data_IF_040608180544
#
_entry.id   IF_040608180544
#
_cell.length_a   1.000
_cell.length_b   1.000
_cell.length_c   1.000
_cell.angle_alpha   90.00
_cell.angle_beta   90.00
_cell.angle_gamma   90.00
#
_symmetry.space_group_name_H-M   'P 1'
#
loop_
_entity.id
_entity.type
_entity.pdbx_description
1 polymer ?
#
# COMPACT_ATOMS: atom_id res chain seq x y z
N UNK A 1 -15.05 -0.88 39.29
CA UNK A 1 -14.11 -1.90 38.94
C UNK A 1 -13.09 -2.02 37.54
N UNK A 2 -11.73 -1.47 37.63
CA UNK A 2 -10.78 -1.00 36.35
C UNK A 2 -10.99 -2.34 35.36
N UNK A 3 -11.50 -2.00 34.45
CA UNK A 3 -11.62 -2.62 33.22
C UNK A 3 -10.22 -3.36 32.67
N UNK A 4 -9.81 -4.66 33.20
CA UNK A 4 -8.35 -4.74 32.11
C UNK A 4 -8.48 -5.21 30.95
N UNK A 5 -7.71 -3.98 30.52
CA UNK A 5 -7.87 -3.75 28.71
C UNK A 5 -6.47 -4.78 28.77
N UNK A 6 -7.14 -6.05 27.88
CA UNK A 6 -5.63 -7.05 27.67
C UNK A 6 -4.91 -6.46 26.54
N UNK A 7 -3.06 -7.28 26.48
CA UNK A 7 -2.75 -6.55 25.49
C UNK A 7 -3.08 -6.46 24.30
N UNK A 8 -3.70 -7.55 23.58
CA UNK A 8 -4.45 -7.94 22.63
C UNK A 8 -5.47 -6.55 21.98
N UNK A 9 -6.67 -6.21 23.06
CA UNK A 9 -6.98 -4.82 22.88
C UNK A 9 -6.31 -3.44 22.31
N UNK A 10 -4.99 -3.72 23.58
CA UNK A 10 -4.33 -2.12 23.45
C UNK A 10 -3.60 -2.28 22.34
N UNK A 11 -3.09 -3.26 21.56
CA UNK A 11 -2.48 -3.27 20.19
C UNK A 11 -3.51 -3.04 18.93
N UNK A 12 -4.91 -3.76 19.67
CA UNK A 12 -5.99 -3.31 18.77
C UNK A 12 -6.23 -1.69 18.33
N UNK A 13 -6.58 -1.13 19.41
CA UNK A 13 -6.62 0.09 20.12
C UNK A 13 -5.94 1.22 19.42
N UNK A 14 -4.47 0.54 19.61
CA UNK A 14 -3.44 1.61 18.78
C UNK A 14 -3.49 1.76 17.29
N UNK A 15 -4.23 0.39 16.47
CA UNK A 15 -3.94 0.18 15.56
C UNK A 15 -5.06 1.25 14.47
N UNK A 16 -6.00 1.07 15.61
CA UNK A 16 -7.20 1.70 15.07
C UNK A 16 -7.27 3.15 14.34
N UNK A 17 -6.40 4.01 14.12
CA UNK A 17 -5.82 4.65 13.25
C UNK A 17 -5.45 4.81 11.84
N UNK A 18 -4.61 3.34 11.47
CA UNK A 18 -3.71 2.85 11.03
C UNK A 18 -4.50 1.87 9.67
N UNK A 19 -4.29 2.51 8.80
CA UNK A 19 -4.77 1.70 7.26
C UNK A 19 -6.48 1.74 7.28
N UNK A 20 -7.55 2.54 8.31
CA UNK A 20 -8.30 3.18 8.17
C UNK A 20 -8.61 3.23 6.78
N UNK A 21 -9.50 3.05 6.25
CA UNK A 21 -10.45 3.37 4.80
C UNK A 21 -10.94 4.97 4.73
N UNK A 22 -10.17 5.63 3.67
CA UNK A 22 -10.12 7.11 4.07
C UNK A 22 -11.66 7.20 3.79
N UNK A 23 -12.53 7.72 4.60
CA UNK A 23 -13.89 8.10 4.43
C UNK A 23 -13.99 9.02 3.21
N UNK A 24 -14.74 9.01 1.99
CA UNK A 24 -14.95 10.08 1.43
C UNK A 24 -15.93 10.90 1.72
N UNK A 25 -15.02 12.26 1.73
CA UNK A 25 -16.38 13.47 2.09
C UNK A 25 -16.84 13.85 0.70
N UNK A 26 -18.14 13.43 0.85
CA UNK A 26 -18.72 13.39 -0.59
C UNK A 26 -19.66 15.25 -0.59
N UNK A 27 -18.77 15.76 -0.84
CA UNK A 27 -19.31 17.79 -1.27
C UNK A 27 -20.14 17.75 -2.49
N UNK A 28 -21.69 18.17 -2.38
CA UNK A 28 -22.35 18.79 -2.86
C UNK A 28 -21.68 20.42 -3.33
N UNK A 29 -21.53 20.59 -4.31
CA UNK A 29 -20.96 21.98 -4.45
C UNK A 29 -21.62 23.20 -3.84
N UNK A 30 -20.67 24.26 -3.60
CA UNK A 30 -21.36 25.63 -4.07
C UNK A 30 -20.12 26.34 -3.98
N UNK A 31 -19.48 27.06 -4.68
CA UNK A 31 -18.30 28.01 -5.38
C UNK A 31 -18.46 28.89 -4.44
N UNK A 32 -18.16 29.68 -3.81
CA UNK A 32 -17.85 30.61 -3.34
C UNK A 32 -16.45 31.44 -2.68
N UNK A 33 -16.06 32.57 -2.78
CA UNK A 33 -14.15 32.79 -2.54
C UNK A 33 -13.34 32.98 -1.81
N UNK A 34 -12.51 32.70 -1.40
CA UNK A 34 -11.49 34.09 -1.39
C UNK A 34 -10.32 33.33 -1.50
N UNK A 35 -9.17 33.40 -2.60
CA UNK A 35 -7.69 32.95 -2.42
C UNK A 35 -7.16 33.87 -1.26
N UNK A 36 -6.66 33.30 0.20
CA UNK A 36 -5.72 33.38 0.61
C UNK A 36 -4.76 32.76 0.51
N UNK A 37 -3.36 33.11 -0.41
CA UNK A 37 -2.30 31.73 -1.12
C UNK A 37 -1.64 31.93 0.63
N UNK A 38 -2.49 30.55 1.56
CA UNK A 38 -1.08 29.62 2.22
C UNK A 38 -0.47 29.42 0.87
N UNK A 39 0.92 29.30 1.30
CA UNK A 39 2.20 28.88 0.02
C UNK A 39 1.93 27.45 -0.11
N UNK A 40 1.75 27.72 -1.83
CA UNK A 40 1.57 26.54 -2.35
C UNK A 40 2.50 24.98 -1.84
N UNK A 41 1.51 24.17 -0.99
CA UNK A 41 2.50 23.03 -0.87
C UNK A 41 2.99 22.24 -1.88
N UNK A 42 4.13 21.97 -2.16
CA UNK A 42 4.62 21.34 -2.87
C UNK A 42 4.73 19.62 -2.53
N UNK A 43 4.38 18.91 -3.29
CA UNK A 43 4.18 17.16 -3.26
C UNK A 43 4.48 16.74 -4.75
N UNK A 44 4.35 15.64 -4.87
CA UNK A 44 4.37 14.62 -5.99
C UNK A 44 4.02 13.16 -4.94
N UNK A 45 3.77 12.36 -6.30
CA UNK A 45 3.28 10.87 -6.58
C UNK A 45 4.66 10.05 -7.10
N UNK A 46 5.68 10.09 -5.94
CA UNK A 46 6.99 9.58 -6.38
C UNK A 46 7.24 8.07 -6.36
N UNK A 47 5.57 7.77 -5.70
CA UNK A 47 5.84 6.28 -4.88
C UNK A 47 4.72 5.51 -5.99
N UNK A 48 4.02 6.05 -7.00
CA UNK A 48 3.30 5.70 -8.23
C UNK A 48 1.59 5.35 -7.54
N UNK A 49 0.98 4.62 -8.13
CA UNK A 49 -0.45 4.17 -7.68
C UNK A 49 -0.53 2.23 -7.42
N UNK A 50 -1.30 1.94 -6.89
CA UNK A 50 -1.66 0.35 -7.18
C UNK A 50 -3.08 0.25 -6.63
N UNK A 51 -3.43 -0.94 -6.73
CA UNK A 51 -4.65 -1.03 -6.38
C UNK A 51 -4.71 -2.50 -6.33
N UNK A 52 -6.16 -3.04 -5.20
CA UNK A 52 -5.94 -3.95 -4.74
C UNK A 52 -7.17 -4.80 -4.18
N UNK A 53 -7.06 -5.72 -3.49
CA UNK A 53 -8.37 -6.63 -2.50
C UNK A 53 -9.61 -6.31 -3.95
N UNK A 54 -9.23 -6.71 -5.01
CA UNK A 54 -10.63 -6.71 -5.63
C UNK A 54 -12.16 -7.24 -5.28
N UNK A 55 -13.07 -6.67 -5.24
CA UNK A 55 -14.18 -7.98 -4.90
C UNK A 55 -14.98 -7.58 -6.37
N UNK A 56 -16.29 -7.73 -6.65
CA UNK A 56 -17.40 -7.82 -7.67
C UNK A 56 -17.62 -6.40 -8.14
N UNK A 57 -17.87 -5.44 -6.29
CA UNK A 57 -18.51 -4.43 -7.09
C UNK A 57 -16.98 -3.21 -6.01
N UNK A 58 -16.27 -3.55 -5.68
CA UNK A 58 -14.94 -2.29 -5.34
C UNK A 58 -14.11 -2.96 -5.27
N UNK A 59 -13.29 -1.95 -5.08
CA UNK A 59 -11.81 -2.07 -4.99
C UNK A 59 -10.67 -1.22 -4.50
N UNK A 60 -10.05 -1.45 -3.71
CA UNK A 60 -8.99 -0.65 -3.34
C UNK A 60 -7.63 0.14 -4.10
N UNK A 61 -8.32 1.70 -4.19
CA UNK A 61 -7.18 2.44 -4.62
C UNK A 61 -6.09 2.65 -3.58
N UNK A 62 -5.00 2.83 -4.44
CA UNK A 62 -3.88 3.53 -3.19
C UNK A 62 -2.90 4.34 -4.00
N UNK A 63 -2.26 5.43 -2.74
CA UNK A 63 -1.07 5.83 -3.69
C UNK A 63 -0.38 6.78 -2.41
N UNK A 64 0.87 7.12 -2.40
CA UNK A 64 1.40 7.92 -1.78
C UNK A 64 1.52 9.66 -2.17
N UNK A 65 1.05 10.36 -1.67
CA UNK A 65 1.52 12.22 -1.65
C UNK A 65 2.30 12.27 -0.99
N UNK A 66 4.08 13.32 -1.64
CA UNK A 66 4.78 13.29 -1.41
C UNK A 66 5.16 14.63 -0.87
N UNK A 67 5.09 15.50 -0.32
CA UNK A 67 5.17 16.48 0.39
C UNK A 67 6.72 17.42 0.52
N UNK A 68 7.00 18.45 0.13
CA UNK A 68 8.05 18.77 0.33
C UNK A 68 8.11 19.10 1.92
N UNK A 69 7.08 19.41 2.41
CA UNK A 69 7.26 19.56 4.24
C UNK A 69 6.52 18.52 4.86
N UNK A 70 6.73 18.25 6.09
CA UNK A 70 5.80 17.41 6.51
C UNK A 70 5.09 17.50 7.99
N UNK A 71 4.69 18.94 8.08
CA UNK A 71 4.15 19.32 8.64
C UNK A 71 2.64 19.84 8.42
N UNK A 72 2.24 18.98 7.37
CA UNK A 72 1.21 19.73 6.51
C UNK A 72 0.07 18.78 6.38
N UNK A 73 -1.00 18.49 6.10
CA UNK A 73 -2.25 17.98 5.79
C UNK A 73 -2.44 18.21 3.95
N UNK A 74 -2.84 16.92 3.63
CA UNK A 74 -3.25 16.85 2.03
C UNK A 74 -4.62 16.78 1.42
N UNK A 75 -5.26 17.29 1.39
CA UNK A 75 -6.19 16.75 0.89
C UNK A 75 -6.66 16.48 -0.64
N UNK A 76 -6.65 15.15 -0.88
CA UNK A 76 -5.91 14.51 -2.12
C UNK A 76 -7.44 13.86 -3.15
N UNK A 77 -7.73 14.50 -3.92
CA UNK A 77 -9.11 13.71 -5.37
C UNK A 77 -8.39 12.59 -5.41
N UNK A 78 -9.28 11.38 -5.49
CA UNK A 78 -9.48 10.68 -6.39
C UNK A 78 -10.98 10.49 -7.23
N UNK A 79 -10.18 9.92 -8.59
CA UNK A 79 -11.35 9.74 -9.48
C UNK A 79 -10.78 8.16 -10.37
N UNK A 80 -12.42 7.79 -10.46
CA UNK A 80 -12.15 6.31 -11.24
C UNK A 80 -12.68 6.80 -12.13
N UNK A 81 -12.73 5.78 -13.97
CA UNK A 81 -13.67 5.62 -14.60
C UNK A 81 -13.10 4.61 -15.87
N UNK A 82 -13.99 4.59 -16.39
CA UNK A 82 -14.46 3.26 -17.58
C UNK A 82 -13.34 3.15 -18.46
N UNK A 83 -12.99 5.20 -18.81
CA UNK A 83 -11.92 5.46 -19.64
C UNK A 83 -10.62 5.99 -19.58
N UNK A 84 -9.95 5.36 -19.77
CA UNK A 84 -8.04 6.31 -19.41
C UNK A 84 -7.90 7.39 -19.92
N UNK A 85 -8.96 8.05 -20.99
CA UNK A 85 -8.99 10.08 -20.89
C UNK A 85 -9.22 10.45 -19.72
N UNK A 86 -10.08 9.97 -18.94
CA UNK A 86 -11.40 10.44 -18.11
C UNK A 86 -12.00 11.52 -18.34
N UNK A 87 -12.37 11.27 -19.54
CA UNK A 87 -13.61 11.89 -20.24
C UNK A 87 -14.91 12.44 -19.19
N UNK A 88 -15.61 11.42 -18.47
CA UNK A 88 -16.14 11.67 -17.95
C UNK A 88 -16.10 10.50 -16.63
N UNK A 89 -15.51 10.82 -15.67
CA UNK A 89 -15.45 10.35 -14.34
C UNK A 89 -16.94 9.19 -13.94
N UNK A 90 -16.37 8.49 -13.65
CA UNK A 90 -17.53 6.86 -12.91
C UNK A 90 -17.84 7.28 -11.89
N UNK A 91 -16.91 7.92 -10.90
CA UNK A 91 -16.94 8.19 -9.20
C UNK A 91 -15.77 9.09 -9.15
N UNK A 92 -15.85 10.07 -7.92
CA UNK A 92 -14.76 10.87 -7.94
C UNK A 92 -14.89 11.17 -5.94
N UNK A 93 -13.85 11.69 -5.37
CA UNK A 93 -13.83 11.66 -3.97
C UNK A 93 -13.04 12.93 -4.04
N UNK A 94 -12.47 12.72 -1.63
CA UNK A 94 -11.24 13.56 -1.32
C UNK A 94 -11.39 12.50 -0.37
N UNK A 95 -10.19 12.53 -0.26
CA UNK A 95 -9.39 11.62 1.56
C UNK A 95 -8.28 13.15 2.10
N UNK A 96 -8.40 13.21 2.71
CA UNK A 96 -7.43 13.57 3.71
C UNK A 96 -6.52 13.04 4.27
N UNK A 97 -5.09 13.26 4.07
CA UNK A 97 -3.84 12.49 4.61
C UNK A 97 -2.93 13.27 5.47
N UNK A 98 -1.95 12.99 6.10
CA UNK A 98 -1.00 13.79 6.75
C UNK A 98 0.15 12.83 7.33
N UNK A 99 1.85 13.32 7.90
CA UNK A 99 2.21 12.16 8.45
C UNK A 99 2.22 11.20 9.43
N UNK A 100 0.47 11.82 10.30
CA UNK A 100 0.51 10.71 10.75
C UNK A 100 0.27 9.15 9.89
N UNK A 101 -0.43 9.19 8.47
CA UNK A 101 -0.94 7.97 8.05
C UNK A 101 0.36 8.27 6.90
N UNK A 102 1.84 8.76 7.05
CA UNK A 102 3.15 9.03 6.36
C UNK A 102 2.52 9.62 4.73
N UNK A 103 1.42 10.17 4.72
CA UNK A 103 0.36 11.03 3.49
C UNK A 103 0.06 10.04 2.67
N UNK A 104 0.27 8.03 2.95
CA UNK A 104 -0.78 7.86 2.03
C UNK A 104 -1.99 7.61 1.88
N UNK A 105 -2.78 7.26 0.95
CA UNK A 105 -4.01 7.82 0.42
C UNK A 105 -4.50 6.03 0.24
N UNK A 106 -5.95 5.46 1.09
CA UNK A 106 -6.41 4.43 0.33
C UNK A 106 -7.96 4.49 0.68
N UNK A 107 -8.32 4.18 -0.65
CA UNK A 107 -9.74 4.53 -0.67
C UNK A 107 -10.52 3.32 -1.31
N UNK A 108 -11.34 2.57 -0.55
CA UNK A 108 -12.53 1.38 -0.79
C UNK A 108 -13.47 2.05 -1.96
N UNK A 109 -13.38 1.81 -3.16
CA UNK A 109 -13.86 2.45 -4.16
C UNK A 109 -15.02 1.42 -4.22
N UNK A 110 -16.33 1.30 -4.10
CA UNK A 110 -17.13 0.95 -3.99
C UNK A 110 -18.77 1.55 -5.01
N UNK A 111 -19.31 0.45 -5.41
CA UNK A 111 -20.73 0.41 -6.71
C UNK A 111 -20.16 0.49 -7.56
N UNK A 112 -18.82 -0.40 -7.87
CA UNK A 112 -18.80 -0.92 -9.48
C UNK A 112 -19.30 -2.23 -9.77
N UNK A 113 -19.62 -1.89 -11.87
CA UNK A 113 -19.67 -3.27 -12.36
C UNK A 113 -18.78 -4.66 -12.13
N UNK A 114 -19.36 -5.65 -11.78
CA UNK A 114 -18.53 -6.71 -11.97
C UNK A 114 -17.37 -7.00 -13.36
N UNK A 115 -16.79 -7.73 -13.07
CA UNK A 115 -15.39 -8.18 -14.33
C UNK A 115 -15.59 -7.00 -15.54
N UNK A 116 -15.11 -5.84 -14.51
CA UNK A 116 -15.40 -4.29 -15.31
C UNK A 116 -13.64 -4.15 -15.32
N UNK A 117 -13.11 -3.58 -16.49
CA UNK A 117 -11.64 -2.85 -16.21
C UNK A 117 -12.17 -1.36 -15.65
N UNK A 118 -11.25 -0.74 -14.65
CA UNK A 118 -10.86 0.29 -14.52
C UNK A 118 -10.00 1.26 -14.84
N UNK A 119 -9.79 2.52 -14.97
CA UNK A 119 -8.64 3.52 -14.88
C UNK A 119 -9.16 4.17 -13.32
N UNK A 120 -7.78 4.96 -12.56
CA UNK A 120 -8.03 5.65 -11.65
C UNK A 120 -7.16 6.39 -11.60
N UNK A 121 -7.01 7.73 -11.36
CA UNK A 121 -5.58 8.26 -10.71
C UNK A 121 -5.89 9.15 -9.56
N UNK A 122 -5.35 10.13 -8.57
CA UNK A 122 -4.92 11.06 -7.56
C UNK A 122 -4.60 12.01 -8.12
N UNK A 123 -5.38 13.22 -7.82
CA UNK A 123 -4.80 14.68 -7.66
C UNK A 123 -4.88 15.44 -6.83
N UNK A 124 -3.81 16.18 -6.81
CA UNK A 124 -3.23 17.02 -5.19
C UNK A 124 -2.40 18.42 -6.19
N UNK A 125 -3.62 19.61 -6.15
CA UNK A 125 -3.38 21.06 -6.50
C UNK A 125 -3.49 20.69 -7.89
N UNK A 126 -1.89 20.85 -9.18
CA UNK A 126 -1.89 20.97 -10.54
C UNK A 126 -1.16 19.71 -10.74
N UNK A 127 -0.78 18.57 -9.56
CA UNK A 127 0.03 17.35 -9.60
C UNK A 127 -1.26 16.55 -10.03
N UNK A 128 -0.50 15.37 -10.71
CA UNK A 128 -1.41 14.59 -11.03
C UNK A 128 -0.96 13.09 -11.47
N UNK A 129 -1.29 11.76 -10.24
CA UNK A 129 -0.58 10.71 -10.54
C UNK A 129 -0.71 10.42 -11.95
N UNK A 130 0.26 9.10 -12.11
CA UNK A 130 0.01 8.46 -13.31
C UNK A 130 -1.41 7.80 -12.97
N UNK A 131 -1.95 7.16 -13.69
CA UNK A 131 -3.02 6.17 -14.48
C UNK A 131 -3.53 4.75 -14.37
N UNK A 132 -3.44 4.30 -13.09
CA UNK A 132 -3.41 2.95 -12.83
C UNK A 132 -5.05 2.82 -13.30
N UNK A 133 -4.79 0.96 -13.79
CA UNK A 133 -5.51 0.05 -14.53
C UNK A 133 -5.93 -0.94 -12.94
N UNK A 134 -7.12 -1.01 -13.29
CA UNK A 134 -7.79 -2.10 -12.71
C UNK A 134 -8.84 -2.73 -12.74
N UNK A 135 -9.16 -3.92 -12.05
CA UNK A 135 -10.39 -5.02 -12.56
C UNK A 135 -11.26 -5.26 -11.36
N UNK A 136 -12.59 -5.53 -11.51
CA UNK A 136 -13.63 -5.92 -10.61
C UNK A 136 -13.42 -7.02 -10.82
N UNK A 137 -14.02 -8.28 -9.88
CA UNK A 137 -14.05 -9.77 -9.85
C UNK A 137 -15.21 -9.88 -10.66
N UNK A 138 -15.12 -11.00 -11.11
CA UNK A 138 -16.61 -11.68 -11.99
C UNK A 138 -17.62 -12.17 -11.08
N UNK A 139 -18.76 -11.98 -11.16
CA UNK A 139 -20.51 -13.19 -10.41
C UNK A 139 -20.07 -14.12 -11.20
N UNK A 140 -19.25 -14.64 -12.74
CA UNK A 140 -19.60 -15.96 -13.16
C UNK A 140 -18.08 -15.66 -14.58
N UNK A 141 -17.79 -16.93 -14.31
CA UNK A 141 -16.22 -17.22 -14.92
C UNK A 141 -16.10 -18.55 -15.17
N UNK A 142 -15.63 -18.55 -16.69
CA UNK A 142 -14.85 -20.08 -17.09
C UNK A 142 -13.39 -20.11 -16.72
N UNK A 143 -13.07 -19.09 -16.47
CA UNK A 143 -11.21 -18.59 -16.64
C UNK A 143 -11.09 -17.51 -15.42
N UNK A 144 -9.88 -17.92 -14.79
CA UNK A 144 -9.33 -16.96 -14.41
C UNK A 144 -7.95 -17.02 -14.91
N UNK A 145 -6.85 -16.15 -14.42
CA UNK A 145 -5.39 -16.06 -14.79
C UNK A 145 -5.00 -15.10 -13.90
N UNK A 146 -3.72 -15.76 -13.28
CA UNK A 146 -2.77 -15.28 -12.35
C UNK A 146 -1.66 -15.18 -12.47
N UNK A 147 -1.06 -13.99 -11.93
CA UNK A 147 0.78 -13.95 -12.34
C UNK A 147 1.10 -14.13 -10.02
N UNK A 148 1.69 -14.85 -10.41
CA UNK A 148 1.88 -15.39 -8.35
C UNK A 148 3.78 -15.07 -8.11
N UNK A 149 4.11 -14.30 -6.81
CA UNK A 149 5.28 -13.93 -6.98
C UNK A 149 5.25 -13.80 -5.73
N UNK A 150 6.97 -13.94 -5.12
CA UNK A 150 7.39 -13.53 -3.55
C UNK A 150 8.65 -13.00 -2.95
N UNK A 151 9.44 -12.84 -2.34
CA UNK A 151 10.52 -12.62 -2.30
C UNK A 151 11.62 -11.68 -3.20
N UNK A 152 10.93 -10.70 -2.79
CA UNK A 152 11.67 -9.23 -3.75
C UNK A 152 12.91 -8.71 -3.12
N UNK A 153 13.74 -9.15 -2.51
CA UNK A 153 14.59 -8.48 -1.63
C UNK A 153 15.58 -7.13 -2.60
N UNK A 154 15.17 -6.03 -2.17
CA UNK A 154 15.48 -5.11 -3.27
C UNK A 154 17.39 -4.89 -3.18
N UNK A 155 17.77 -5.09 -2.43
CA UNK A 155 19.69 -5.33 -2.56
C UNK A 155 20.02 -6.46 -3.90
N UNK A 156 19.09 -7.58 -3.72
CA UNK A 156 19.40 -8.75 -4.73
C UNK A 156 19.68 -8.52 -5.46
N UNK A 157 19.06 -7.42 -6.23
CA UNK A 157 18.83 -7.91 -7.90
C UNK A 157 17.34 -6.76 -8.48
N UNK A 158 17.52 -6.89 -9.52
CA UNK A 158 16.59 -5.93 -10.17
C UNK A 158 15.00 -6.45 -10.44
N UNK A 159 14.30 -5.73 -10.22
CA UNK A 159 12.40 -6.15 -10.45
C UNK A 159 12.29 -6.51 -11.62
N UNK A 160 12.92 -6.60 -12.27
CA UNK A 160 12.65 -7.52 -13.99
C UNK A 160 11.51 -8.17 -13.92
N UNK A 161 11.09 -8.60 -12.84
CA UNK A 161 9.68 -9.83 -13.17
C UNK A 161 8.40 -8.87 -12.86
N UNK A 162 8.81 -8.10 -11.87
CA UNK A 162 7.81 -7.30 -12.12
C UNK A 162 7.59 -6.54 -13.54
N UNK A 163 8.27 -6.00 -14.26
CA UNK A 163 8.27 -5.62 -15.75
C UNK A 163 7.58 -6.69 -16.20
N UNK A 164 8.04 -7.79 -16.64
CA UNK A 164 7.15 -8.97 -17.09
C UNK A 164 6.09 -9.22 -16.67
N UNK A 165 5.59 -9.19 -15.61
CA UNK A 165 4.44 -9.37 -14.88
C UNK A 165 3.54 -7.97 -15.51
N UNK A 166 3.71 -6.92 -15.58
CA UNK A 166 3.12 -5.87 -16.14
C UNK A 166 2.97 -5.67 -17.52
N UNK A 167 3.17 -6.63 -18.38
CA UNK A 167 2.78 -6.91 -20.20
C UNK A 167 1.77 -8.18 -20.22
N UNK A 168 1.51 -8.67 -18.97
CA UNK A 168 0.89 -10.26 -19.31
C UNK A 168 -0.65 -9.54 -18.76
N UNK A 169 -1.81 -10.26 -19.67
CA UNK A 169 -3.20 -9.86 -19.61
C UNK A 169 -3.70 -11.01 -18.10
N UNK A 170 -3.12 -10.68 -17.15
CA UNK A 170 -3.44 -11.30 -15.69
C UNK A 170 -4.85 -10.70 -15.28
N UNK A 171 -5.90 -11.46 -14.40
CA UNK A 171 -6.68 -10.57 -13.69
C UNK A 171 -6.53 -9.76 -12.46
N UNK A 172 -5.74 -10.45 -11.72
CA UNK A 172 -4.77 -10.12 -10.58
C UNK A 172 -3.84 -10.66 -10.36
N UNK A 173 -2.52 -10.09 -10.00
CA UNK A 173 -1.21 -10.33 -9.23
C UNK A 173 -1.51 -10.75 -8.26
N UNK A 174 -0.98 -12.16 -7.69
CA UNK A 174 -0.71 -12.64 -6.07
C UNK A 174 0.40 -12.58 -5.37
N UNK A 175 0.43 -11.43 -4.33
CA UNK A 175 2.05 -11.43 -3.47
C UNK A 175 2.41 -12.45 -2.33
N UNK A 176 3.11 -13.71 -2.52
CA UNK A 176 2.94 -14.14 -1.13
C UNK A 176 3.84 -13.97 -0.08
N UNK A 177 4.02 -12.83 0.36
CA UNK A 177 5.04 -12.52 0.88
C UNK A 177 6.40 -12.11 0.94
N UNK A 178 7.46 -11.39 1.96
CA UNK A 178 8.42 -11.13 1.67
C UNK A 178 8.24 -9.76 0.72
N UNK A 179 7.55 -8.67 0.69
CA UNK A 179 7.47 -8.05 -0.19
C UNK A 179 8.60 -6.80 -0.12
N UNK A 180 9.28 -7.09 1.34
CA UNK A 180 10.30 -6.02 1.80
C UNK A 180 11.32 -6.95 2.36
N UNK A 181 12.58 -6.73 2.82
CA UNK A 181 13.33 -7.14 3.67
C UNK A 181 13.83 -6.79 4.90
N UNK A 182 13.82 -6.73 5.99
CA UNK A 182 14.18 -6.12 7.24
C UNK A 182 16.29 -5.41 7.25
N UNK A 183 16.65 -6.29 6.91
CA UNK A 183 18.11 -6.41 6.82
C UNK A 183 18.61 -4.85 6.85
N UNK A 184 19.96 -5.06 6.98
CA UNK A 184 20.99 -3.63 7.14
C UNK A 184 21.72 -4.12 5.71
N UNK A 185 22.41 -2.84 5.69
CA UNK A 185 23.62 -2.87 4.29
C UNK A 185 24.47 -4.10 4.34
N UNK A 186 24.88 -4.36 5.42
CA UNK A 186 25.70 -5.77 6.44
C UNK A 186 24.78 -6.99 6.27
N UNK A 187 23.69 -7.24 5.95
CA UNK A 187 23.15 -8.49 6.08
C UNK A 187 22.68 -9.11 4.97
N UNK A 188 21.48 -9.99 4.66
CA UNK A 188 21.38 -10.71 4.07
C UNK A 188 21.02 -10.52 2.42
N UNK A 189 21.76 -11.10 1.76
CA UNK A 189 22.15 -11.12 -0.29
C UNK A 189 22.06 -8.72 -0.23
N UNK A 190 23.35 -8.84 0.19
CA UNK A 190 23.56 -7.31 -0.34
C UNK A 190 25.16 -7.00 -0.73
N UNK A 191 25.56 -8.37 -1.17
CA UNK A 191 27.11 -8.36 -1.56
C UNK A 191 27.33 -7.81 -2.60
N UNK A 192 26.06 -7.79 -3.76
CA UNK A 192 26.22 -6.80 -4.87
C UNK A 192 25.62 -5.55 -5.16
N UNK A 193 24.91 -5.25 -3.70
CA UNK A 193 24.05 -4.01 -3.95
C UNK A 193 24.44 -3.19 -4.52
N UNK A 194 25.85 -2.49 -4.10
CA UNK A 194 26.85 -1.54 -4.59
C UNK A 194 26.64 -1.21 -6.43
N UNK A 195 27.09 -2.37 -6.52
CA UNK A 195 27.81 -2.89 -7.82
C UNK A 195 26.10 -2.49 -8.74
N UNK A 196 25.33 -3.05 -8.35
CA UNK A 196 23.81 -2.97 -9.08
C UNK A 196 23.15 -1.68 -8.72
N UNK A 197 23.72 -0.44 -7.84
CA UNK A 197 23.19 0.86 -7.54
C UNK A 197 21.77 0.26 -6.82
N UNK A 198 21.60 -1.10 -5.89
CA UNK A 198 20.54 -0.88 -5.11
C UNK A 198 21.11 -0.92 -3.89
N UNK A 199 22.03 -0.48 -3.30
CA UNK A 199 22.42 -0.26 -2.11
C UNK A 199 21.49 0.65 -1.11
N UNK A 200 21.52 0.38 0.13
CA UNK A 200 20.54 0.77 1.09
C UNK A 200 20.56 2.36 1.16
N UNK A 201 19.41 3.38 1.48
CA UNK A 201 20.00 4.69 2.32
C UNK A 201 20.99 4.79 3.00
N UNK A 202 21.66 5.81 3.41
CA UNK A 202 21.93 5.93 4.29
C UNK A 202 21.49 5.76 6.13
N UNK A 203 20.17 6.46 5.61
CA UNK A 203 19.20 6.67 6.74
C UNK A 203 18.37 5.74 7.02
N UNK A 204 18.39 4.75 6.23
CA UNK A 204 17.46 2.99 6.48
C UNK A 204 18.55 1.88 5.57
N UNK A 205 19.79 2.33 5.99
CA UNK A 205 20.94 1.05 6.05
C UNK A 205 21.17 -0.04 7.17
N UNK A 206 20.22 0.47 8.04
CA UNK A 206 20.09 -0.83 9.57
C UNK A 206 19.25 -1.25 9.63
N UNK A 207 19.07 -2.55 10.77
CA UNK A 207 17.82 -3.44 10.48
C UNK A 207 17.09 -2.18 10.96
N UNK A 208 15.38 -2.42 10.38
CA UNK A 208 14.40 -1.80 10.64
C UNK A 208 13.76 -2.78 11.75
N UNK A 209 13.78 -1.44 12.65
CA UNK A 209 12.80 -2.03 13.80
C UNK A 209 11.57 -1.10 14.15
N UNK A 210 11.53 0.52 14.06
CA UNK A 210 10.47 1.56 14.12
C UNK A 210 10.00 1.57 13.22
N UNK A 211 8.93 2.31 13.32
CA UNK A 211 7.59 2.89 12.07
C UNK A 211 8.23 3.57 11.22
N UNK A 212 9.25 4.37 11.37
CA UNK A 212 9.68 5.16 10.35
C UNK A 212 10.55 4.73 9.60
N UNK A 213 11.08 3.47 10.15
CA UNK A 213 12.34 2.31 9.40
C UNK A 213 11.40 1.61 8.30
N UNK A 214 10.74 1.26 8.87
CA UNK A 214 9.49 0.42 7.90
C UNK A 214 8.74 1.07 6.99
N UNK A 215 8.39 2.11 7.02
CA UNK A 215 8.23 3.57 5.68
C UNK A 215 8.80 3.91 5.11
N UNK A 216 10.07 4.00 5.46
CA UNK A 216 11.02 3.96 4.33
C UNK A 216 11.92 3.23 3.90
N UNK A 217 11.45 1.92 4.41
CA UNK A 217 11.66 0.41 3.59
C UNK A 217 10.89 0.48 2.42
N UNK A 218 9.28 0.82 2.51
CA UNK A 218 8.68 0.36 1.80
C UNK A 218 8.72 1.63 1.08
N UNK A 219 9.00 2.96 1.45
CA UNK A 219 9.33 3.46 0.09
C UNK A 219 10.48 3.89 -0.68
N UNK A 220 11.32 3.09 -0.26
CA UNK A 220 12.85 2.50 -1.12
C UNK A 220 11.69 1.55 -1.60
N UNK A 221 11.27 0.65 -1.94
CA UNK A 221 10.71 -0.51 -2.92
C UNK A 221 9.91 -0.06 -3.43
N UNK A 222 8.88 0.89 -3.54
CA UNK A 222 7.77 1.51 -4.06
C UNK A 222 8.49 2.19 -4.90
N UNK A 223 9.97 3.10 -5.45
CA UNK A 223 10.79 3.94 -5.56
C UNK A 223 10.45 2.79 -7.25
N UNK A 224 10.99 1.77 -7.47
CA UNK A 224 11.42 0.93 -8.45
C UNK A 224 10.42 1.08 -9.25
N UNK A 225 11.04 1.26 -10.70
CA UNK A 225 9.82 1.52 -11.81
C UNK A 225 9.17 0.36 -12.39
N UNK A 226 9.66 -0.79 -12.37
CA UNK A 226 9.53 -2.31 -12.76
C UNK A 226 8.09 -2.34 -11.58
N UNK A 227 8.17 -2.22 -10.38
CA UNK A 227 7.01 -2.88 -9.29
C UNK A 227 6.20 -1.32 -9.36
N UNK A 228 6.26 -0.34 -9.82
CA UNK A 228 4.91 0.95 -10.45
C UNK A 228 4.65 0.24 -11.43
N UNK A 229 5.16 -0.05 -12.45
CA UNK A 229 4.27 -0.35 -13.45
C UNK A 229 3.49 -1.88 -12.98
N UNK A 230 3.96 -2.52 -12.69
CA UNK A 230 2.95 -3.96 -12.08
C UNK A 230 1.66 -3.58 -11.23
N UNK A 231 1.82 -2.94 -10.01
CA UNK A 231 0.89 -1.62 -9.46
C UNK A 231 -0.13 -1.06 -10.21
N UNK A 232 0.29 -0.79 -11.23
CA UNK A 232 -0.37 0.52 -12.13
C UNK A 232 -1.02 -0.25 -13.26
N UNK A 233 -0.76 -1.37 -13.00
CA UNK A 233 -1.62 -2.53 -14.37
C UNK A 233 -2.28 -3.23 -13.65
N UNK A 234 -2.35 -4.18 -12.96
CA UNK A 234 -3.05 -5.11 -11.91
C UNK A 234 -3.62 -4.66 -10.59
N UNK A 235 -4.47 -5.36 -10.17
CA UNK A 235 -5.04 -5.14 -9.03
C UNK A 235 -4.33 -6.19 -7.84
N UNK A 236 -3.87 -6.06 -6.79
CA UNK A 236 -3.13 -6.60 -6.36
C UNK A 236 -3.56 -7.78 -5.31
N UNK A 237 -3.62 -9.13 -4.62
CA UNK A 237 -3.49 -9.47 -3.29
C UNK A 237 -2.63 -10.34 -2.74
N UNK A 238 -2.52 -9.91 -1.63
CA UNK A 238 -0.88 -9.67 -0.72
C UNK A 238 -1.48 -10.26 0.47
N UNK A 239 -0.20 -11.40 0.48
CA UNK A 239 -0.04 -11.64 1.87
C UNK A 239 1.30 -11.13 2.44
N UNK A 240 1.26 -10.90 3.81
CA UNK A 240 3.00 -10.83 3.78
C UNK A 240 3.48 -11.99 4.65
N UNK A 241 4.67 -12.54 5.07
CA UNK A 241 5.65 -13.52 5.56
C UNK A 241 5.73 -13.00 6.63
N UNK A 242 7.68 -13.56 6.62
CA UNK A 242 7.79 -13.27 8.38
C UNK A 242 8.97 -11.99 7.50
N UNK A 243 9.73 -11.39 6.54
CA UNK A 243 10.26 -10.45 6.22
C UNK A 243 9.88 -8.93 6.26
N UNK A 244 8.44 -9.19 6.68
CA UNK A 244 7.76 -7.84 6.39
C UNK A 244 7.51 -7.20 7.96
N UNK A 245 8.41 -8.24 8.79
CA UNK A 245 8.55 -8.31 10.16
C UNK A 245 9.98 -8.06 10.31
N UNK A 246 10.39 -9.46 10.11
CA UNK A 246 11.71 -9.89 11.07
C UNK A 246 11.43 -11.69 10.54
N UNK A 247 12.88 -11.43 10.03
CA UNK A 247 13.48 -13.63 9.51
C UNK A 247 12.73 -14.33 10.80
N UNK A 248 12.02 -15.33 10.42
CA UNK A 248 11.41 -16.20 11.05
C UNK A 248 10.63 -15.89 11.80
N UNK A 249 10.11 -14.87 11.96
CA UNK A 249 9.24 -14.09 12.68
C UNK A 249 8.05 -15.22 13.07
N UNK A 250 7.33 -15.45 14.24
CA UNK A 250 6.46 -16.03 15.07
C UNK A 250 5.51 -15.37 15.93
N UNK A 251 4.81 -16.29 16.67
CA UNK A 251 3.50 -15.11 17.24
C UNK A 251 4.32 -14.44 18.48
N UNK A 252 5.35 -14.82 19.20
CA UNK A 252 5.72 -13.85 20.44
C UNK A 252 7.21 -13.72 20.67
N UNK A 253 8.01 -13.73 19.01
CA UNK A 253 9.33 -13.60 18.49
C UNK A 253 9.77 -13.56 17.28
N UNK A 254 10.89 -13.40 16.83
CA UNK A 254 11.78 -13.86 15.80
C UNK A 254 13.49 -14.71 15.95
N UNK A 255 13.77 -14.83 14.59
CA UNK A 255 15.02 -15.08 15.03
C UNK A 255 16.08 -14.13 14.52
N UNK A 256 15.56 -13.21 13.90
CA UNK A 256 15.90 -11.62 13.39
C UNK A 256 15.30 -10.72 14.24
N UNK A 257 15.35 -11.06 15.64
CA UNK A 257 15.18 -9.82 16.96
C UNK A 257 15.88 -9.93 18.12
N UNK A 258 17.17 -9.03 18.33
CA UNK A 258 17.58 -9.28 19.58
C UNK A 258 16.68 -8.21 20.68
N UNK A 259 17.22 -9.22 22.02
CA UNK A 259 17.34 -8.79 23.06
C UNK A 259 17.56 -7.21 23.79
N UNK A 260 18.73 -6.80 22.73
CA UNK A 260 18.61 -5.38 22.86
C UNK A 260 18.02 -4.05 21.86
N UNK A 261 17.17 -4.87 20.83
CA UNK A 261 16.35 -4.02 20.36
C UNK A 261 14.73 -3.71 20.90
N UNK A 262 15.21 -3.82 22.04
CA UNK A 262 13.43 -3.85 22.52
C UNK A 262 12.58 -4.64 22.37
N UNK A 263 11.18 -4.45 22.68
CA UNK A 263 10.05 -5.62 22.72
C UNK A 263 9.94 -5.83 21.27
N UNK A 264 9.69 -7.08 20.85
CA UNK A 264 9.41 -7.56 19.49
C UNK A 264 8.00 -7.22 19.37
N UNK A 265 6.94 -6.94 20.34
CA UNK A 265 5.47 -6.22 20.31
C UNK A 265 5.47 -5.18 19.40
N UNK A 266 7.05 -4.17 19.90
CA UNK A 266 6.35 -2.94 19.41
C UNK A 266 7.22 -3.09 17.86
N UNK A 267 8.17 -4.00 17.73
CA UNK A 267 8.57 -3.55 16.27
C UNK A 267 7.42 -4.61 15.33
N UNK A 268 6.44 -6.17 15.78
CA UNK A 268 6.07 -6.44 15.41
C UNK A 268 3.96 -4.69 14.85
N UNK A 269 4.08 -4.01 15.93
CA UNK A 269 3.16 -2.90 15.73
C UNK A 269 3.49 -2.06 14.76
N UNK A 270 4.53 -1.53 14.71
CA UNK A 270 5.36 -0.66 13.06
C UNK A 270 5.39 -1.50 12.29
N UNK A 271 5.82 -2.79 12.02
CA UNK A 271 5.65 -3.47 10.86
C UNK A 271 4.29 -3.30 10.01
N UNK A 272 3.46 -3.68 11.08
CA UNK A 272 2.05 -4.03 10.78
C UNK A 272 1.38 -2.45 10.04
N UNK A 273 1.73 -1.99 10.99
CA UNK A 273 1.14 0.03 10.59
C UNK A 273 1.41 -0.18 9.37
N UNK A 274 2.72 -0.37 9.04
CA UNK A 274 4.06 0.07 7.51
C UNK A 274 2.79 -0.50 6.79
N UNK A 275 2.73 -1.81 7.04
CA UNK A 275 2.17 -3.07 5.90
C UNK A 275 0.67 -2.29 5.70
N UNK A 276 -0.36 -2.36 6.12
CA UNK A 276 -1.36 -1.35 6.04
C UNK A 276 -1.05 0.41 5.81
N UNK A 277 -0.54 0.76 6.00
CA UNK A 277 -0.05 2.13 4.73
C UNK A 277 0.22 1.84 3.88
N UNK A 278 0.86 1.07 3.31
CA UNK A 278 1.51 0.88 2.33
C UNK A 278 1.26 -0.04 1.50
N UNK A 279 0.27 -1.07 1.79
CA UNK A 279 -0.27 -2.12 0.94
C UNK A 279 -1.69 -2.22 0.67
N UNK A 280 -2.37 -1.93 -1.03
CA UNK A 280 -3.03 -1.91 -1.38
C UNK A 280 -4.29 -3.15 -0.63
N UNK A 281 -4.40 -3.45 0.26
CA UNK A 281 -5.23 -4.26 1.31
C UNK A 281 -6.36 -3.49 2.00
N UNK A 282 -7.47 -4.34 2.35
CA UNK A 282 -8.30 -3.72 3.37
C UNK A 282 -8.13 -4.73 4.23
N UNK A 283 -8.37 -3.90 5.65
CA UNK A 283 -8.57 -4.21 7.04
C UNK A 283 -9.91 -5.60 6.85
N UNK A 284 -9.47 -6.47 8.03
CA UNK A 284 -10.81 -7.40 7.74
C UNK A 284 -11.39 -7.25 8.43
N UNK A 285 -11.71 -6.14 9.53
CA UNK A 285 -12.55 -5.12 9.99
C UNK A 285 -11.25 -3.56 10.59
N UNK A 286 -12.57 -2.36 11.15
CA UNK A 286 -12.08 -1.68 11.24
C UNK A 286 -11.49 -1.77 13.02
N UNK A 287 -11.26 -2.89 13.30
CA UNK A 287 -11.27 -3.29 14.69
C UNK A 287 -9.75 -4.48 14.76
N UNK A 288 -9.88 -5.18 13.40
CA UNK A 288 -8.67 -6.43 13.27
C UNK A 288 -7.56 -6.21 12.43
N UNK A 289 -6.47 -5.34 12.75
CA UNK A 289 -5.38 -4.99 11.77
C UNK A 289 -4.14 -5.66 12.52
N UNK A 290 -4.89 -7.25 13.19
CA UNK A 290 -3.87 -8.26 13.20
C UNK A 290 -3.73 -9.20 12.08
N UNK A 291 -4.55 -9.55 11.72
CA UNK A 291 -5.28 -10.09 10.98
C UNK A 291 -5.30 -9.92 9.44
N UNK A 292 -4.62 -11.02 8.34
CA UNK A 292 -5.25 -10.27 6.89
C UNK A 292 -5.70 -11.69 5.89
N UNK A 293 -5.76 -12.80 6.65
CA UNK A 293 -6.29 -13.77 5.59
C UNK A 293 -8.04 -13.03 5.53
N UNK A 294 -7.91 -13.62 4.22
CA UNK A 294 -9.20 -13.27 3.35
C UNK A 294 -9.66 -13.91 2.08
N UNK A 295 -10.61 -14.24 1.92
CA UNK A 295 -11.15 -15.30 0.42
C UNK A 295 -11.77 -14.25 -0.61
N UNK A 296 -11.51 -14.46 -1.90
CA UNK A 296 -11.54 -14.02 -2.69
C UNK A 296 -12.47 -14.92 -3.80
N UNK A 297 -13.68 -14.37 -4.38
CA UNK A 297 -14.15 -15.67 -4.71
C UNK A 297 -14.31 -15.26 -6.59
N UNK A 298 -14.06 -15.50 -7.63
CA UNK A 298 -13.77 -15.55 -9.01
C UNK A 298 -14.87 -16.72 -9.60
N UNK A 299 -16.12 -15.32 -9.32
CA UNK A 299 -17.28 -16.16 -9.88
C UNK A 299 -17.73 -17.44 -9.35
N UNK A 300 -18.52 -18.67 -10.37
CA UNK A 300 -18.70 -19.83 -9.93
C UNK A 300 -17.74 -20.62 -10.59
N UNK A 301 -16.28 -20.15 -10.55
CA UNK A 301 -15.65 -21.13 -10.73
C UNK A 301 -15.04 -22.09 -10.11
N UNK A 302 -15.67 -23.57 -9.78
CA UNK A 302 -15.43 -24.35 -9.19
C UNK A 302 -16.37 -24.17 -8.21
#
# INVERSE_FOLDING_TARGET
>A
MSEKISRRELIQKSLLGFGALSIPVAFTGCNDGSDDESPEIQADFLHGVASGDPLQDKVILWTRVTPTHSGVRLKVVWEISTDNQFKKNLKTGMVETSKTDDFTVKVDAAGLQADTVYYYRFKFGNKVSPVGQTKTLPTSTNKVSFAVCSCSNYPAGYFYVYREMAKQNVDVIIHLGDYIYEYGADGYATEDAIKLGRNLPADNNKEIIKLDDYRKRYALYRQDKDLQAAHQRHPFIVIWDDHELANDAWREGAENHQSNEGAFSDRKLAALQAYFEWMPIRPVSSTDHLNIYRQFNFGSLV
#
